data_IF_861765377589
#
_entry.id   IF_861765377589
#
_cell.length_a   1.000
_cell.length_b   1.000
_cell.length_c   1.000
_cell.angle_alpha   90.00
_cell.angle_beta   90.00
_cell.angle_gamma   90.00
#
_symmetry.space_group_name_H-M   'P 1'
#
loop_
_entity.id
_entity.type
_entity.pdbx_description
1 polymer ?
#
# COMPACT_ATOMS: atom_id res chain seq x y z
N UNK A 1 -25.78 24.59 13.08
CA UNK A 1 -25.89 23.36 14.68
C UNK A 1 -25.60 22.71 13.51
N UNK A 2 -24.35 21.70 13.37
CA UNK A 2 -23.96 20.70 13.06
C UNK A 2 -22.52 21.14 12.86
N UNK A 3 -21.55 20.00 13.90
CA UNK A 3 -19.95 19.69 13.64
C UNK A 3 -18.96 20.66 14.36
N UNK A 4 -18.94 20.11 15.60
CA UNK A 4 -17.99 19.87 16.36
C UNK A 4 -17.52 18.65 16.87
N UNK A 5 -17.75 17.48 16.93
CA UNK A 5 -17.95 16.35 17.81
C UNK A 5 -16.87 15.81 16.78
N UNK A 6 -16.73 15.36 15.86
CA UNK A 6 -15.39 14.49 15.10
C UNK A 6 -13.75 14.96 15.06
N UNK A 7 -13.82 16.18 14.92
CA UNK A 7 -12.33 16.51 15.20
C UNK A 7 -12.05 16.70 16.38
N UNK A 8 -12.98 17.08 17.44
CA UNK A 8 -12.56 16.76 18.79
C UNK A 8 -12.23 15.41 19.45
N UNK A 9 -12.81 14.32 19.39
CA UNK A 9 -12.66 13.06 19.39
C UNK A 9 -11.18 12.28 18.74
N UNK A 10 -10.77 12.82 17.72
CA UNK A 10 -9.68 12.12 16.64
C UNK A 10 -8.55 13.03 17.37
N UNK A 11 -8.69 14.16 18.32
CA UNK A 11 -7.30 14.84 18.48
C UNK A 11 -7.16 14.35 19.83
N UNK A 12 -8.62 14.10 20.93
CA UNK A 12 -8.45 13.34 22.25
C UNK A 12 -7.55 12.05 22.02
N UNK A 13 -8.06 11.24 21.58
CA UNK A 13 -7.13 9.60 20.59
C UNK A 13 -5.67 10.32 20.76
N UNK A 14 -5.71 10.88 19.83
CA UNK A 14 -4.13 11.57 19.59
C UNK A 14 -3.59 11.74 20.82
N UNK A 15 -4.00 12.62 21.25
CA UNK A 15 -3.11 13.20 22.82
C UNK A 15 -3.21 12.23 23.84
N UNK A 16 -4.31 11.13 24.02
CA UNK A 16 -3.91 10.03 24.94
C UNK A 16 -2.49 8.99 24.58
N UNK A 17 -2.88 8.52 23.43
CA UNK A 17 -1.55 7.92 22.85
C UNK A 17 -0.15 8.50 22.88
N UNK A 18 -0.04 9.63 22.66
CA UNK A 18 1.10 10.12 22.57
C UNK A 18 1.71 10.74 24.30
N UNK A 19 0.68 10.14 25.11
CA UNK A 19 0.66 10.34 26.58
C UNK A 19 1.23 8.89 27.50
N UNK A 20 0.80 7.51 26.31
CA UNK A 20 1.33 6.08 26.84
C UNK A 20 2.57 5.57 26.16
N UNK A 21 3.72 6.06 25.42
CA UNK A 21 4.16 5.71 24.69
C UNK A 21 5.58 6.02 24.97
N UNK A 22 6.58 4.95 25.64
CA UNK A 22 8.12 5.64 25.90
C UNK A 22 8.67 4.79 24.86
N UNK A 23 8.35 4.89 23.68
CA UNK A 23 9.33 4.93 22.20
C UNK A 23 9.36 5.46 20.75
N UNK A 24 10.44 5.67 20.45
CA UNK A 24 11.20 6.53 19.28
C UNK A 24 10.04 6.95 18.31
N UNK A 25 9.60 8.65 18.60
CA UNK A 25 8.59 9.39 17.90
C UNK A 25 8.15 8.91 16.12
N UNK A 26 8.98 8.48 15.76
CA UNK A 26 9.26 8.70 14.37
C UNK A 26 7.85 6.81 13.79
N UNK A 27 8.06 6.08 14.29
CA UNK A 27 7.15 5.02 13.95
C UNK A 27 5.45 5.23 14.46
N UNK A 28 5.89 5.79 15.69
CA UNK A 28 4.59 6.50 16.11
C UNK A 28 3.62 6.97 14.88
N UNK A 29 4.22 8.23 14.32
CA UNK A 29 3.19 9.19 13.28
C UNK A 29 2.74 7.95 12.31
N UNK A 30 3.84 7.49 11.67
CA UNK A 30 2.73 6.81 10.56
C UNK A 30 2.16 5.71 11.24
N UNK A 31 1.81 5.16 12.10
CA UNK A 31 1.14 4.54 12.56
C UNK A 31 -0.81 5.42 13.07
N UNK A 32 -0.33 7.02 13.27
CA UNK A 32 -1.01 7.96 13.31
C UNK A 32 -2.21 8.42 12.16
N UNK A 33 -1.24 8.41 11.33
CA UNK A 33 -1.67 8.51 9.83
C UNK A 33 -2.42 7.58 9.17
N UNK A 34 -1.98 6.15 9.56
CA UNK A 34 -2.99 5.16 9.86
C UNK A 34 -3.90 4.70 9.79
N UNK A 35 -4.47 5.05 11.13
CA UNK A 35 -5.75 5.36 11.84
C UNK A 35 -6.65 6.31 11.29
N UNK A 36 -5.74 7.70 11.22
CA UNK A 36 -6.64 8.70 10.09
C UNK A 36 -7.31 8.05 8.70
N UNK A 37 -6.42 7.93 8.40
CA UNK A 37 -6.79 7.27 6.68
C UNK A 37 -8.34 6.02 7.04
N UNK A 38 -8.36 4.80 7.70
CA UNK A 38 -9.03 4.19 8.40
C UNK A 38 -10.47 4.62 8.17
N UNK A 39 -10.10 5.94 9.79
CA UNK A 39 -11.08 6.67 9.94
C UNK A 39 -11.67 7.84 9.51
N UNK A 40 -11.11 8.42 8.61
CA UNK A 40 -11.70 8.75 6.90
C UNK A 40 -12.54 8.10 6.01
N UNK A 41 -12.19 6.79 5.88
CA UNK A 41 -13.16 6.32 4.84
C UNK A 41 -13.91 5.00 4.99
N UNK A 42 -13.40 4.99 6.35
CA UNK A 42 -14.89 3.77 7.38
C UNK A 42 -15.72 5.02 8.46
N UNK A 43 -17.06 4.74 8.34
CA UNK A 43 -17.00 5.18 9.62
C UNK A 43 -17.38 4.45 10.67
N UNK A 44 -16.52 3.32 10.90
CA UNK A 44 -16.20 2.94 12.24
C UNK A 44 -15.15 3.11 13.31
N UNK A 45 -15.77 3.45 14.48
CA UNK A 45 -14.83 3.31 15.79
C UNK A 45 -14.10 1.71 15.92
N UNK A 46 -12.55 2.48 16.36
CA UNK A 46 -11.43 1.60 16.51
C UNK A 46 -11.15 1.78 18.42
N UNK A 47 -10.96 0.29 18.88
CA UNK A 47 -10.74 0.03 20.22
C UNK A 47 -9.27 -0.39 20.50
N UNK A 48 -8.61 0.68 21.09
CA UNK A 48 -7.19 -0.40 21.11
C UNK A 48 -6.86 -0.78 22.08
N UNK A 49 -7.32 -2.34 22.47
CA UNK A 49 -6.60 -3.46 23.77
C UNK A 49 -4.97 -3.09 23.79
N UNK A 50 -5.13 -1.99 24.37
CA UNK A 50 -3.56 -2.81 25.26
C UNK A 50 -3.39 -3.93 26.07
N UNK A 51 -2.48 -5.49 25.38
CA UNK A 51 -1.81 -6.04 26.20
C UNK A 51 -2.26 -7.50 25.50
N UNK A 52 -1.59 -8.12 24.66
CA UNK A 52 -1.78 -9.16 24.08
C UNK A 52 -1.05 -9.82 23.06
N UNK A 53 0.37 -10.80 22.71
CA UNK A 53 0.67 -11.13 21.46
C UNK A 53 0.21 -11.60 21.12
N UNK A 54 -1.59 -12.21 21.15
CA UNK A 54 -2.43 -12.14 20.20
C UNK A 54 -3.22 -11.09 19.63
N UNK A 55 -2.98 -9.54 20.11
CA UNK A 55 -3.62 -8.59 19.32
C UNK A 55 -2.80 -7.74 17.67
N UNK A 56 -1.53 -8.26 17.99
CA UNK A 56 -1.16 -7.98 16.67
C UNK A 56 -1.20 -8.73 15.47
N UNK A 57 -2.11 -10.20 15.87
CA UNK A 57 -1.81 -10.95 14.80
C UNK A 57 -3.53 -10.37 14.54
N UNK A 58 -4.58 -10.18 15.43
CA UNK A 58 -5.73 -9.46 15.18
C UNK A 58 -5.77 -8.56 14.06
N UNK A 59 -5.00 -7.65 14.49
CA UNK A 59 -4.57 -5.98 13.79
C UNK A 59 -4.17 -6.66 11.99
N UNK A 60 -3.41 -7.46 12.27
CA UNK A 60 -2.39 -7.50 11.21
C UNK A 60 -3.33 -8.54 10.10
N UNK A 61 -4.58 -8.93 10.88
CA UNK A 61 -5.59 -9.87 9.60
C UNK A 61 -6.93 -8.82 9.10
N UNK A 62 -7.03 -8.37 10.11
CA UNK A 62 -7.72 -6.99 9.73
C UNK A 62 -7.57 -6.05 9.19
N UNK A 63 -6.42 -5.77 9.10
CA UNK A 63 -5.58 -5.02 7.79
C UNK A 63 -5.59 -5.67 6.38
N UNK A 64 -4.83 -6.49 6.57
CA UNK A 64 -5.42 -7.78 4.99
C UNK A 64 -6.70 -7.24 4.40
N UNK A 65 -7.99 -8.06 5.42
CA UNK A 65 -9.01 -7.70 5.06
C UNK A 65 -9.41 -7.07 4.55
N UNK A 66 -9.09 -5.76 5.40
CA UNK A 66 -9.30 -4.74 4.71
C UNK A 66 -8.76 -4.01 2.93
N UNK A 67 -7.97 -4.12 3.26
CA UNK A 67 -6.59 -4.18 1.89
C UNK A 67 -7.43 -5.27 0.77
N UNK A 68 -7.82 -6.67 0.85
CA UNK A 68 -8.12 -7.31 0.07
C UNK A 68 -9.49 -6.49 -0.50
N UNK A 69 -10.39 -6.04 0.54
CA UNK A 69 -11.46 -5.53 -0.02
C UNK A 69 -11.84 -4.31 -0.74
N UNK A 70 -10.26 -3.76 -0.57
CA UNK A 70 -10.20 -2.30 -1.37
C UNK A 70 -9.96 -3.10 -2.92
N UNK A 71 -8.57 -3.51 -2.71
CA UNK A 71 -8.30 -4.63 -3.92
C UNK A 71 -9.49 -5.30 -5.09
N UNK A 72 -10.41 -5.90 -4.34
CA UNK A 72 -12.11 -6.18 -4.73
C UNK A 72 -12.68 -4.72 -5.75
N UNK A 73 -12.49 -3.61 -5.00
CA UNK A 73 -13.42 -2.36 -5.59
C UNK A 73 -12.43 -1.62 -6.80
N UNK A 74 -11.10 -2.01 -6.41
CA UNK A 74 -10.17 -1.64 -6.86
C UNK A 74 -9.62 -0.32 -6.84
N UNK A 75 -8.23 -0.30 -6.96
CA UNK A 75 -7.21 0.73 -6.75
C UNK A 75 -6.94 1.78 -7.70
N UNK A 76 -6.79 3.21 -8.00
CA UNK A 76 -6.18 3.80 -9.00
C UNK A 76 -5.18 4.03 -8.75
N UNK A 77 -4.07 3.92 -9.59
CA UNK A 77 -2.70 3.72 -9.21
C UNK A 77 -2.07 3.95 -10.95
N UNK A 78 -1.22 5.13 -11.13
CA UNK A 78 -0.45 5.56 -12.51
C UNK A 78 0.10 3.98 -12.65
N UNK A 79 0.22 3.41 -13.59
CA UNK A 79 1.05 2.51 -14.26
C UNK A 79 2.16 2.72 -14.80
N UNK A 80 3.51 2.61 -14.86
CA UNK A 80 4.77 3.08 -15.25
C UNK A 80 4.94 1.52 -16.38
N UNK A 81 5.63 1.85 -17.26
CA UNK A 81 6.14 0.68 -18.29
C UNK A 81 7.95 0.92 -18.62
N UNK A 82 8.22 0.19 -19.38
CA UNK A 82 9.71 0.63 -19.90
C UNK A 82 9.36 1.14 -21.35
N UNK A 83 8.42 1.04 -22.18
CA UNK A 83 7.81 2.11 -23.39
C UNK A 83 6.21 2.71 -22.73
N UNK A 84 6.47 3.92 -23.53
CA UNK A 84 5.37 4.78 -23.43
C UNK A 84 5.24 5.51 -22.17
N UNK A 85 4.29 6.44 -22.41
CA UNK A 85 3.88 7.32 -21.12
C UNK A 85 3.24 6.70 -19.88
N UNK A 86 3.48 6.92 -18.90
CA UNK A 86 2.34 6.66 -17.76
C UNK A 86 0.97 6.68 -17.61
N UNK A 87 0.33 5.80 -16.98
CA UNK A 87 -1.31 6.03 -17.80
C UNK A 87 -2.24 5.14 -16.26
N UNK A 88 -2.90 6.32 -16.23
CA UNK A 88 -4.18 5.34 -14.83
C UNK A 88 -4.49 4.07 -15.24
N UNK A 89 -4.92 3.71 -13.94
CA UNK A 89 -5.13 2.21 -13.96
C UNK A 89 -6.09 1.63 -12.68
N UNK A 90 -6.88 0.11 -12.87
CA UNK A 90 -7.43 0.20 -11.33
C UNK A 90 -6.50 -1.36 -11.03
N UNK A 91 -5.49 -1.55 -10.23
CA UNK A 91 -5.41 -2.53 -9.15
C UNK A 91 -6.84 -3.52 -8.91
N UNK A 92 -6.79 -4.49 -9.26
CA UNK A 92 -7.89 -5.26 -8.85
C UNK A 92 -7.21 -6.90 -8.32
N UNK A 93 -8.01 -7.84 -7.36
CA UNK A 93 -7.67 -9.17 -6.72
C UNK A 93 -9.19 -9.99 -7.72
N UNK A 94 -8.65 -11.11 -7.83
CA UNK A 94 -9.78 -11.95 -8.44
C UNK A 94 -10.26 -12.78 -7.03
N UNK A 95 -11.09 -13.15 -7.71
CA UNK A 95 -12.75 -14.39 -6.39
C UNK A 95 -12.01 -14.84 -5.88
N UNK A 96 -10.76 -15.30 -5.89
CA UNK A 96 -10.20 -16.76 -5.09
C UNK A 96 -9.02 -16.18 -4.25
N UNK A 97 -8.56 -14.17 -4.11
CA UNK A 97 -8.05 -13.25 -3.68
C UNK A 97 -6.26 -14.16 -4.08
N UNK A 98 -6.31 -15.41 -4.90
CA UNK A 98 -4.92 -15.91 -5.35
C UNK A 98 -3.91 -15.21 -6.30
N UNK A 99 -4.43 -13.47 -7.14
CA UNK A 99 -3.80 -13.23 -8.51
C UNK A 99 -4.34 -11.55 -8.06
N UNK A 100 -3.29 -10.77 -8.62
CA UNK A 100 -3.78 -9.53 -8.95
C UNK A 100 -3.62 -9.31 -10.36
N UNK A 101 -4.57 -8.36 -10.69
CA UNK A 101 -4.41 -7.95 -12.50
C UNK A 101 -4.82 -6.59 -12.01
N UNK A 102 -4.94 -6.00 -13.22
CA UNK A 102 -5.56 -4.61 -13.60
C UNK A 102 -6.36 -4.05 -14.64
N UNK A 103 -7.59 -3.18 -14.90
CA UNK A 103 -7.72 -2.96 -16.24
C UNK A 103 -7.57 -1.12 -16.02
N UNK A 104 -8.15 -0.94 -17.46
CA UNK A 104 -8.27 0.90 -18.16
C UNK A 104 -9.42 1.33 -16.54
N UNK A 105 -9.52 2.66 -16.39
CA UNK A 105 -9.97 3.54 -15.52
C UNK A 105 -11.80 3.08 -15.86
N UNK A 106 -11.88 2.51 -17.30
CA UNK A 106 -13.75 2.51 -17.28
C UNK A 106 -13.61 1.04 -17.42
N UNK A 107 -12.59 0.53 -16.69
CA UNK A 107 -13.15 -0.59 -16.20
C UNK A 107 -12.84 -1.75 -17.57
N UNK A 108 -12.61 -1.45 -18.59
CA UNK A 108 -12.07 -2.15 -19.98
C UNK A 108 -10.60 -3.04 -19.83
N UNK A 109 -10.95 -4.06 -20.12
CA UNK A 109 -9.39 -4.99 -20.05
C UNK A 109 -8.36 -4.05 -20.88
N UNK A 110 -6.94 -3.96 -20.14
CA UNK A 110 -6.22 -3.53 -20.21
C UNK A 110 -5.65 -4.53 -21.88
N UNK A 111 -5.02 -3.83 -22.97
CA UNK A 111 -3.77 -5.07 -23.83
C UNK A 111 -3.77 -6.05 -23.76
N UNK A 112 -2.97 -6.87 -22.73
CA UNK A 112 -2.87 -8.06 -21.95
C UNK A 112 -3.84 -8.69 -21.48
N UNK A 113 -5.14 -7.96 -21.37
CA UNK A 113 -6.15 -9.26 -21.83
C UNK A 113 -6.60 -9.98 -20.21
N UNK A 114 -6.52 -8.99 -18.94
CA UNK A 114 -7.40 -9.48 -17.98
C UNK A 114 -5.86 -10.73 -16.90
N UNK A 115 -4.96 -10.52 -17.68
CA UNK A 115 -3.79 -11.92 -17.41
C UNK A 115 -3.99 -11.42 -15.78
N UNK A 116 -3.96 -12.03 -15.02
CA UNK A 116 -4.00 -12.46 -13.35
C UNK A 116 -2.30 -12.73 -13.54
N UNK A 117 -1.87 -12.18 -12.26
CA UNK A 117 -0.41 -12.34 -11.70
C UNK A 117 -0.49 -13.01 -9.79
N UNK A 118 -0.32 -14.23 -10.01
CA UNK A 118 -0.20 -14.96 -8.76
C UNK A 118 0.44 -14.41 -7.60
N UNK A 119 -0.06 -13.80 -6.19
CA UNK A 119 0.31 -13.58 -5.53
C UNK A 119 1.59 -14.45 -4.62
N UNK A 120 1.54 -15.60 -4.78
CA UNK A 120 2.32 -16.22 -3.95
C UNK A 120 3.61 -16.44 -4.79
N UNK A 121 3.69 -15.97 -6.56
CA UNK A 121 4.93 -15.76 -7.42
C UNK A 121 5.39 -14.54 -7.24
N UNK A 122 5.24 -13.94 -6.11
CA UNK A 122 5.82 -12.67 -5.91
C UNK A 122 6.85 -12.50 -5.12
N UNK A 123 8.12 -11.89 -5.38
CA UNK A 123 9.38 -12.48 -4.70
C UNK A 123 9.86 -11.22 -3.62
N UNK A 124 9.54 -10.02 -4.33
CA UNK A 124 9.68 -8.64 -3.90
C UNK A 124 8.76 -7.21 -3.99
N UNK A 125 8.43 -6.75 -2.71
CA UNK A 125 7.50 -5.58 -3.08
C UNK A 125 8.43 -4.48 -2.72
N UNK A 126 8.91 -3.59 -3.55
CA UNK A 126 9.87 -2.60 -3.84
C UNK A 126 9.53 -1.54 -3.71
N UNK A 127 9.83 -0.24 -2.65
CA UNK A 127 9.57 1.12 -2.85
C UNK A 127 10.52 1.88 -3.69
N UNK A 128 10.15 2.89 -4.35
CA UNK A 128 11.18 3.69 -5.52
C UNK A 128 12.31 4.23 -4.60
N UNK A 129 12.42 4.74 -3.02
CA UNK A 129 12.88 4.93 -2.18
C UNK A 129 13.94 4.00 -1.86
N UNK A 130 13.53 2.61 -1.76
CA UNK A 130 14.44 1.21 -1.55
C UNK A 130 15.68 1.37 -2.19
N UNK A 131 16.54 0.70 -1.80
CA UNK A 131 18.22 0.50 -2.51
C UNK A 131 17.73 -0.99 -3.53
N UNK A 132 18.45 -0.55 -4.34
CA UNK A 132 17.87 -1.90 -5.98
C UNK A 132 19.40 -2.55 -5.64
N UNK A 133 19.03 -3.92 -4.97
CA UNK A 133 20.00 -5.44 -4.92
C UNK A 133 20.80 -5.92 -5.88
N UNK A 134 20.07 -4.96 -7.11
CA UNK A 134 20.64 -5.74 -7.88
C UNK A 134 22.35 -4.09 -8.65
N UNK A 135 22.43 -3.32 -8.04
CA UNK A 135 22.48 -1.86 -8.30
C UNK A 135 23.65 -1.63 -7.46
N UNK A 136 24.36 -2.46 -6.89
CA UNK A 136 25.22 -2.25 -5.47
C UNK A 136 26.30 -1.92 -6.02
N UNK A 137 26.83 -2.01 -7.22
CA UNK A 137 28.06 -0.79 -7.08
C UNK A 137 27.51 0.80 -6.97
N UNK A 138 26.54 1.10 -7.61
CA UNK A 138 25.88 2.73 -7.94
C UNK A 138 25.02 2.92 -6.48
N UNK A 139 24.64 2.76 -5.53
CA UNK A 139 23.84 2.74 -4.74
C UNK A 139 22.43 3.29 -5.23
N UNK A 140 21.87 2.57 -6.31
CA UNK A 140 20.74 3.49 -7.19
C UNK A 140 19.61 2.81 -6.55
N UNK A 141 18.29 3.86 -6.53
CA UNK A 141 17.14 3.74 -5.48
C UNK A 141 16.03 2.89 -6.92
N UNK A 142 15.16 2.17 -6.28
CA UNK A 142 13.87 1.49 -7.24
C UNK A 142 14.40 0.74 -8.00
N UNK A 143 13.92 0.88 -9.14
CA UNK A 143 13.77 -0.40 -10.38
C UNK A 143 14.44 0.60 -11.41
N UNK A 144 14.93 0.07 -12.33
CA UNK A 144 15.20 0.66 -13.82
C UNK A 144 14.03 1.15 -14.73
N UNK A 145 13.29 0.72 -14.17
CA UNK A 145 11.88 1.23 -14.98
C UNK A 145 11.35 2.88 -14.55
N UNK A 146 11.21 2.67 -13.13
CA UNK A 146 10.44 3.83 -12.35
C UNK A 146 11.92 4.67 -12.62
N UNK A 147 12.91 4.68 -12.16
CA UNK A 147 14.30 5.73 -12.83
C UNK A 147 14.34 5.95 -13.59
N UNK A 148 13.86 5.58 -14.99
CA UNK A 148 13.30 6.45 -16.12
C UNK A 148 12.08 7.06 -16.58
N UNK A 149 11.02 6.61 -16.02
CA UNK A 149 10.03 6.58 -16.49
C UNK A 149 8.87 7.71 -15.00
N UNK A 150 9.67 7.49 -13.88
CA UNK A 150 8.99 8.21 -12.62
C UNK A 150 9.80 9.81 -12.27
N UNK A 151 9.01 10.67 -12.13
CA UNK A 151 10.29 11.49 -11.58
C UNK A 151 10.59 11.51 -10.33
N UNK A 152 12.16 12.17 -9.91
CA UNK A 152 12.58 11.34 -8.83
C UNK A 152 12.43 12.21 -7.79
N UNK A 153 11.05 13.57 -7.79
CA UNK A 153 10.34 14.30 -7.01
C UNK A 153 9.13 13.11 -6.86
N UNK A 154 8.74 12.15 -7.44
CA UNK A 154 7.48 11.39 -6.80
C UNK A 154 8.10 10.32 -6.61
N UNK A 155 9.53 9.78 -6.53
CA UNK A 155 9.66 8.26 -6.11
C UNK A 155 9.18 8.00 -4.70
N UNK A 156 8.49 8.95 -3.41
CA UNK A 156 8.09 8.70 -2.70
C UNK A 156 6.31 7.86 -2.96
N UNK A 157 5.77 8.63 -3.98
CA UNK A 157 4.85 7.67 -5.02
C UNK A 157 4.63 6.40 -4.81
N UNK A 158 5.88 6.04 -5.37
CA UNK A 158 6.09 4.89 -6.61
C UNK A 158 6.95 3.48 -6.07
N UNK A 159 6.43 2.80 -6.68
CA UNK A 159 6.71 1.48 -5.98
C UNK A 159 6.53 0.00 -7.28
N UNK A 160 7.20 -1.15 -7.02
CA UNK A 160 7.52 -2.11 -7.97
C UNK A 160 7.12 -3.25 -6.82
N UNK A 161 6.29 -4.12 -7.29
CA UNK A 161 5.94 -5.46 -7.53
C UNK A 161 6.65 -6.37 -8.83
N UNK A 162 7.12 -7.26 -7.97
CA UNK A 162 8.69 -8.07 -8.54
C UNK A 162 8.18 -9.46 -8.83
N UNK A 163 8.12 -9.81 -9.66
CA UNK A 163 8.05 -11.67 -10.04
C UNK A 163 9.58 -12.08 -10.56
N UNK A 164 9.63 -13.41 -10.63
CA UNK A 164 10.71 -14.24 -11.29
C UNK A 164 11.40 -13.61 -12.43
N UNK A 165 10.16 -13.22 -13.52
CA UNK A 165 10.19 -12.69 -14.83
C UNK A 165 9.82 -11.87 -15.17
N UNK A 166 9.49 -10.55 -14.18
CA UNK A 166 8.01 -9.94 -14.53
C UNK A 166 8.30 -8.40 -13.52
N UNK A 167 8.39 -7.34 -13.55
CA UNK A 167 7.85 -6.07 -12.51
C UNK A 167 6.88 -5.43 -13.32
N UNK A 168 6.49 -4.78 -12.53
CA UNK A 168 4.75 -3.99 -12.21
C UNK A 168 5.39 -3.01 -11.55
N UNK A 169 5.27 -1.34 -12.40
CA UNK A 169 5.91 -0.43 -11.37
C UNK A 169 4.23 0.62 -11.71
N UNK A 170 4.36 0.70 -10.16
CA UNK A 170 3.16 1.73 -10.11
C UNK A 170 3.42 2.96 -9.02
N UNK A 171 2.54 4.14 -9.44
CA UNK A 171 2.88 5.21 -8.56
C UNK A 171 0.84 5.50 -7.85
N UNK A 172 1.07 5.94 -6.77
CA UNK A 172 -0.06 6.65 -6.13
C UNK A 172 0.10 7.75 -6.47
N UNK A 173 -1.19 8.48 -5.22
CA UNK A 173 -2.08 10.15 -5.46
C UNK A 173 -1.24 10.99 -4.28
N UNK A 174 -0.55 9.86 -3.47
CA UNK A 174 -0.27 10.57 -2.28
C UNK A 174 0.94 9.52 -1.60
N UNK A 175 1.83 9.99 -0.73
CA UNK A 175 3.01 9.28 -0.25
C UNK A 175 2.20 8.17 1.19
N UNK A 176 1.55 8.87 1.80
CA UNK A 176 0.63 7.52 2.55
C UNK A 176 0.10 6.80 1.93
N UNK A 177 -0.61 7.16 0.78
CA UNK A 177 -1.34 6.13 -0.19
C UNK A 177 -0.36 4.73 -0.63
N UNK A 178 1.01 5.25 -0.99
CA UNK A 178 2.29 4.32 -1.29
C UNK A 178 2.15 3.47 -0.79
N UNK A 179 3.20 4.30 0.74
CA UNK A 179 3.48 3.37 2.12
C UNK A 179 2.29 2.72 2.13
N UNK A 180 1.18 2.57 2.57
CA UNK A 180 0.23 1.67 2.55
C UNK A 180 0.26 0.52 1.80
N UNK A 181 0.03 0.75 0.71
CA UNK A 181 0.19 -0.26 -0.63
C UNK A 181 1.16 -1.22 0.12
N UNK A 182 2.62 -0.40 0.03
CA UNK A 182 3.79 -0.98 0.01
C UNK A 182 4.31 -1.99 1.40
N UNK A 183 3.46 -1.47 2.17
CA UNK A 183 3.47 -1.97 3.36
C UNK A 183 1.90 -3.50 3.84
N UNK A 184 0.96 -2.90 2.78
CA UNK A 184 -0.09 -4.09 2.86
C UNK A 184 0.15 -5.46 1.83
N UNK A 185 1.07 -5.10 0.47
CA UNK A 185 1.09 -5.77 -0.49
C UNK A 185 2.80 -6.63 0.44
N UNK A 186 3.43 -6.42 1.13
CA UNK A 186 4.63 -6.95 1.69
C UNK A 186 3.89 -7.96 2.56
N UNK A 187 2.99 -7.40 3.35
CA UNK A 187 2.59 -8.42 4.64
C UNK A 187 1.87 -9.39 4.02
N UNK A 188 1.08 -8.99 2.53
CA UNK A 188 -0.05 -10.33 1.85
C UNK A 188 1.47 -11.40 1.49
N UNK A 189 2.87 -11.14 1.03
CA UNK A 189 3.41 -11.86 0.71
C UNK A 189 3.85 -12.86 1.31
N UNK A 190 4.20 -12.27 2.93
CA UNK A 190 4.96 -12.83 4.10
C UNK A 190 4.00 -13.57 4.69
N UNK A 191 2.37 -12.97 4.97
CA UNK A 191 1.56 -13.66 6.04
C UNK A 191 1.26 -15.35 4.90
N UNK A 192 1.59 -15.24 3.80
CA UNK A 192 1.40 -16.68 2.55
C UNK A 192 0.32 -16.81 2.61
N UNK A 193 -0.99 -16.30 2.36
CA UNK A 193 -2.22 -16.87 2.11
C UNK A 193 -2.30 -17.92 1.27
N UNK A 194 -3.11 -18.92 1.99
CA UNK A 194 -3.33 -20.31 1.50
C UNK A 194 -4.07 -20.36 -0.45
#
# INVERSE_FOLDING_TARGET
>A
KWGSSRTSVIMEVITRLKSTSVGSAEHNNETMEFIAWEMGNAGRSFSIDSASSTGITVDRKRMLDGFLDNLRKGIFVIKHGSKGAPHMRKILIDDANTAIYWTKEDGTASRNNGKKFEIDQIQEVRWACDPDPSETEKGLAGTHVLRNSCRWEDAPLAFSIIWKKRTVDFQCTTNLECKYLVHCFRELVDYGMP
#
